data_IF_428153623058
#
_entry.id   IF_428153623058
#
_cell.length_a   1.000
_cell.length_b   1.000
_cell.length_c   1.000
_cell.angle_alpha   90.00
_cell.angle_beta   90.00
_cell.angle_gamma   90.00
#
_symmetry.space_group_name_H-M   'P 1'
#
loop_
_entity.id
_entity.type
_entity.pdbx_description
1 polymer ?
#
# COMPACT_ATOMS: atom_id res chain seq x y z
N UNK A 1 -17.50 7.12 -0.85
CA UNK A 1 -15.93 7.77 -1.93
C UNK A 1 -15.13 8.47 -0.63
N UNK A 2 -14.11 8.16 -0.13
CA UNK A 2 -13.47 9.04 0.43
C UNK A 2 -12.83 10.16 -0.36
N UNK A 3 -12.31 11.18 0.49
CA UNK A 3 -12.12 12.34 -0.59
C UNK A 3 -10.35 12.24 -0.20
N UNK A 4 -9.52 12.98 -0.74
CA UNK A 4 -8.52 13.64 -0.72
C UNK A 4 -7.93 15.06 -0.20
N UNK A 5 -7.58 15.07 0.78
CA UNK A 5 -7.81 16.66 1.26
C UNK A 5 -6.38 17.23 0.93
N UNK A 6 -5.81 18.01 0.20
CA UNK A 6 -4.88 18.80 -0.34
C UNK A 6 -4.96 19.78 -0.26
N UNK A 7 -4.07 21.00 0.60
CA UNK A 7 -3.95 22.23 1.19
C UNK A 7 -5.08 23.34 1.95
N UNK A 8 -6.22 22.27 2.80
CA UNK A 8 -7.50 22.61 2.96
C UNK A 8 -8.32 22.27 2.53
N UNK A 9 -8.52 22.19 0.68
CA UNK A 9 -9.46 22.13 -0.20
C UNK A 9 -9.16 19.97 -0.41
N UNK A 10 -10.34 19.61 -0.45
CA UNK A 10 -11.36 18.26 -0.54
C UNK A 10 -11.28 18.04 -1.89
N UNK A 11 -11.01 16.89 -2.42
CA UNK A 11 -10.95 16.75 -3.99
C UNK A 11 -11.43 15.30 -3.98
N UNK A 12 -12.63 14.61 -4.77
CA UNK A 12 -13.33 13.60 -5.27
C UNK A 12 -12.43 13.31 -6.67
N UNK A 13 -11.67 12.25 -6.58
CA UNK A 13 -11.57 12.23 -8.12
C UNK A 13 -11.88 10.72 -8.32
N UNK A 14 -12.33 10.26 -9.84
CA UNK A 14 -12.71 8.51 -10.08
C UNK A 14 -12.22 8.41 -11.14
N UNK A 15 -12.22 7.42 -12.00
CA UNK A 15 -11.68 6.64 -13.11
C UNK A 15 -12.45 5.13 -13.28
N UNK A 16 -12.92 4.89 -14.55
CA UNK A 16 -13.49 3.59 -14.73
C UNK A 16 -12.59 3.70 -15.98
N UNK A 17 -12.48 2.30 -16.48
CA UNK A 17 -11.57 1.93 -17.35
C UNK A 17 -11.45 0.89 -17.76
N UNK A 18 -11.55 0.11 -19.05
CA UNK A 18 -10.78 -1.11 -19.26
C UNK A 18 -9.63 -1.25 -20.03
N UNK A 19 -8.75 -2.36 -20.63
CA UNK A 19 -7.21 -2.53 -20.92
C UNK A 19 -7.17 -1.44 -22.22
N UNK A 20 -8.02 -0.91 -22.75
CA UNK A 20 -8.27 -0.57 -24.14
C UNK A 20 -7.84 1.29 -23.63
N UNK A 21 -9.24 1.90 -22.94
CA UNK A 21 -9.77 3.02 -22.89
C UNK A 21 -10.38 3.51 -21.71
N UNK A 22 -10.13 4.76 -21.13
CA UNK A 22 -10.63 4.98 -20.17
C UNK A 22 -12.38 5.24 -20.67
N UNK A 23 -13.32 4.24 -19.66
CA UNK A 23 -14.63 4.85 -19.98
C UNK A 23 -15.34 6.45 -19.14
N UNK A 24 -14.68 6.37 -17.80
CA UNK A 24 -15.04 7.62 -17.32
C UNK A 24 -14.02 8.23 -16.50
N UNK A 25 -14.11 9.67 -15.97
CA UNK A 25 -13.04 10.54 -15.13
C UNK A 25 -14.03 11.63 -14.97
N UNK A 26 -13.64 11.55 -13.73
CA UNK A 26 -13.88 13.38 -12.72
C UNK A 26 -13.98 13.77 -12.09
N UNK A 27 -13.44 14.66 -11.56
CA UNK A 27 -12.86 15.53 -10.83
C UNK A 27 -14.01 16.62 -9.93
N UNK A 28 -13.95 16.25 -8.86
CA UNK A 28 -14.78 17.29 -7.78
C UNK A 28 -13.89 18.02 -6.85
N UNK A 29 -14.43 19.55 -6.58
CA UNK A 29 -13.33 20.03 -6.02
C UNK A 29 -14.60 20.52 -4.65
N UNK A 30 -14.09 20.64 -3.00
CA UNK A 30 -14.96 21.24 -2.25
C UNK A 30 -13.57 22.24 -1.23
N UNK A 31 -13.32 23.34 -1.75
CA UNK A 31 -13.28 24.51 -1.55
C UNK A 31 -13.01 24.81 0.31
N UNK A 32 -12.44 24.71 0.70
CA UNK A 32 -12.13 24.42 2.20
C UNK A 32 -13.20 25.62 2.83
N UNK A 33 -13.01 27.01 2.05
CA UNK A 33 -13.79 28.16 2.71
C UNK A 33 -15.50 27.60 2.28
N UNK A 34 -15.77 26.95 1.44
CA UNK A 34 -17.14 27.32 1.19
C UNK A 34 -17.68 25.62 1.26
N UNK A 35 -16.89 24.30 1.22
CA UNK A 35 -17.42 23.39 1.40
C UNK A 35 -18.94 22.89 0.29
N UNK A 36 -18.82 23.76 -0.63
CA UNK A 36 -19.61 23.30 -1.94
C UNK A 36 -19.16 22.55 -3.08
N UNK A 37 -19.75 21.30 -3.17
CA UNK A 37 -19.16 20.64 -4.50
C UNK A 37 -19.09 21.69 -5.75
N UNK A 38 -17.89 21.81 -6.02
CA UNK A 38 -17.55 22.85 -7.53
C UNK A 38 -17.15 21.65 -8.63
N UNK A 39 -17.42 21.10 -9.84
CA UNK A 39 -16.81 20.23 -10.73
C UNK A 39 -15.94 20.74 -11.53
N UNK A 40 -14.74 20.36 -11.58
CA UNK A 40 -13.48 20.60 -12.19
C UNK A 40 -13.65 20.08 -13.79
N UNK A 41 -13.89 18.63 -14.14
CA UNK A 41 -13.99 18.01 -15.32
C UNK A 41 -14.74 16.94 -14.80
N UNK A 42 -15.24 16.27 -16.23
CA UNK A 42 -16.09 14.93 -16.23
C UNK A 42 -15.79 14.55 -17.90
N UNK A 43 -15.60 13.33 -17.93
CA UNK A 43 -15.06 12.52 -19.69
C UNK A 43 -15.85 11.22 -19.28
N UNK A 44 -16.68 11.19 -20.52
CA UNK A 44 -17.51 9.86 -20.82
C UNK A 44 -17.57 9.34 -21.67
N UNK A 45 -16.94 8.09 -22.50
CA UNK A 45 -17.08 7.66 -23.52
C UNK A 45 -18.84 7.42 -23.33
N UNK A 46 -18.80 7.66 -24.92
CA UNK A 46 -20.50 7.10 -25.72
C UNK A 46 -20.09 5.99 -26.74
N UNK A 47 -21.15 4.78 -26.18
CA UNK A 47 -20.77 4.14 -26.97
C UNK A 47 -21.66 4.31 -28.05
N UNK A 48 -23.16 4.89 -28.18
CA UNK A 48 -23.40 5.01 -29.44
C UNK A 48 -22.59 5.95 -30.40
N UNK A 49 -21.96 6.75 -29.45
CA UNK A 49 -21.20 7.81 -30.87
C UNK A 49 -19.79 7.31 -31.11
N UNK A 50 -18.93 6.70 -30.75
CA UNK A 50 -17.97 6.47 -30.04
C UNK A 50 -17.26 7.27 -29.80
N UNK A 51 -17.56 8.45 -29.26
CA UNK A 51 -16.50 9.47 -28.84
C UNK A 51 -16.66 9.95 -27.37
N UNK A 52 -16.22 10.86 -26.55
CA UNK A 52 -16.16 11.53 -25.45
C UNK A 52 -17.18 12.36 -25.05
N UNK A 53 -18.23 12.44 -24.51
CA UNK A 53 -18.76 13.71 -23.69
C UNK A 53 -18.07 14.33 -22.70
N UNK A 54 -17.35 15.62 -22.93
CA UNK A 54 -16.62 16.27 -22.17
C UNK A 54 -17.38 17.53 -21.44
N UNK A 55 -17.54 16.98 -20.40
CA UNK A 55 -17.88 18.84 -19.37
C UNK A 55 -16.83 19.50 -18.86
N UNK A 56 -15.86 20.72 -19.25
CA UNK A 56 -14.38 21.43 -18.74
C UNK A 56 -15.33 22.61 -18.61
N UNK A 57 -15.65 22.42 -16.77
CA UNK A 57 -16.12 23.67 -16.10
C UNK A 57 -15.06 24.96 -16.07
N UNK A 58 -15.80 26.08 -15.53
CA UNK A 58 -14.97 27.43 -15.90
C UNK A 58 -14.33 27.43 -14.58
N UNK A 59 -14.33 26.06 -13.45
CA UNK A 59 -13.66 26.18 -12.16
C UNK A 59 -12.24 25.54 -12.59
N UNK A 60 -12.07 25.04 -13.10
CA UNK A 60 -10.71 24.64 -13.99
C UNK A 60 -10.22 25.68 -14.92
N UNK A 61 -9.42 26.07 -14.14
CA UNK A 61 -8.09 27.06 -14.94
C UNK A 61 -7.35 26.76 -16.26
N UNK A 62 -7.27 27.54 -17.28
CA UNK A 62 -6.14 27.05 -18.20
C UNK A 62 -6.66 26.66 -19.56
N UNK A 63 -5.57 26.46 -20.30
CA UNK A 63 -6.10 25.73 -22.24
C UNK A 63 -6.78 24.14 -22.29
N UNK A 64 -7.84 24.31 -21.06
CA UNK A 64 -8.69 23.23 -20.89
C UNK A 64 -8.79 21.86 -22.14
N UNK A 65 -9.37 22.72 -23.46
CA UNK A 65 -9.70 22.11 -25.02
C UNK A 65 -8.15 21.56 -25.38
N UNK A 66 -7.37 22.01 -25.30
CA UNK A 66 -5.88 21.78 -25.73
C UNK A 66 -5.44 21.04 -25.01
N UNK A 67 -6.01 20.39 -23.73
CA UNK A 67 -5.33 19.08 -23.18
C UNK A 67 -6.58 18.03 -23.27
N UNK A 68 -7.55 18.59 -23.90
CA UNK A 68 -8.55 17.40 -24.37
C UNK A 68 -8.42 16.99 -25.52
N UNK A 69 -7.62 17.67 -26.54
CA UNK A 69 -7.65 16.90 -28.11
C UNK A 69 -5.95 16.63 -28.17
N UNK A 70 -5.37 16.74 -26.99
CA UNK A 70 -4.04 15.79 -26.74
C UNK A 70 -4.81 14.60 -25.64
N UNK A 71 -5.29 14.26 -25.26
CA UNK A 71 -5.52 13.18 -23.90
C UNK A 71 -6.20 11.80 -25.50
N UNK A 72 -5.62 11.15 -25.19
CA UNK A 72 -5.49 10.17 -25.84
C UNK A 72 -6.41 9.19 -24.99
N UNK A 73 -7.29 7.86 -26.15
CA UNK A 73 -8.56 7.25 -25.15
C UNK A 73 -8.02 6.06 -23.79
N UNK A 74 -6.96 5.80 -24.20
CA UNK A 74 -6.19 4.84 -23.22
C UNK A 74 -5.43 5.69 -21.90
N UNK A 75 -5.37 7.10 -22.06
CA UNK A 75 -4.55 7.98 -21.21
C UNK A 75 -5.48 9.00 -19.94
N UNK A 76 -5.16 9.14 -18.95
CA UNK A 76 -6.01 10.05 -17.76
C UNK A 76 -5.68 10.96 -18.93
N UNK A 77 -6.91 12.43 -18.43
CA UNK A 77 -6.77 13.82 -18.54
C UNK A 77 -5.86 14.48 -17.82
N UNK A 78 -6.22 13.83 -16.55
CA UNK A 78 -5.54 14.51 -15.26
C UNK A 78 -3.73 14.62 -15.57
N UNK A 79 -3.00 13.35 -15.87
CA UNK A 79 -1.50 13.17 -15.77
C UNK A 79 -1.54 14.10 -17.29
N UNK A 80 -2.30 14.14 -18.19
CA UNK A 80 -2.48 14.90 -19.79
C UNK A 80 -2.57 16.28 -19.15
N UNK A 81 -2.88 16.68 -19.00
CA UNK A 81 -3.65 18.41 -18.24
C UNK A 81 -1.68 18.95 -17.47
N UNK A 82 -1.50 17.88 -16.94
CA UNK A 82 -0.04 18.09 -15.96
C UNK A 82 1.17 18.45 -16.67
N UNK A 83 1.27 17.55 -17.83
CA UNK A 83 2.23 16.89 -18.64
C UNK A 83 2.54 18.59 -19.56
N UNK A 84 1.12 19.18 -20.01
CA UNK A 84 0.99 20.45 -20.79
C UNK A 84 0.72 21.11 -19.30
N UNK A 85 1.43 21.81 -18.67
CA UNK A 85 1.26 22.51 -17.46
C UNK A 85 0.30 23.23 -16.64
N UNK A 86 -0.56 22.16 -16.93
CA UNK A 86 -1.78 22.20 -15.81
C UNK A 86 -1.26 22.41 -14.42
N UNK A 87 -1.29 23.59 -14.03
CA UNK A 87 -0.51 24.04 -12.59
C UNK A 87 -1.58 23.95 -11.32
N UNK A 88 -2.83 23.95 -11.33
CA UNK A 88 -4.40 23.84 -10.87
C UNK A 88 -4.57 21.96 -10.26
N UNK A 89 -4.17 21.14 -11.45
CA UNK A 89 -3.99 20.06 -11.35
C UNK A 89 -3.23 19.37 -10.93
N UNK A 90 -1.82 19.54 -10.63
CA UNK A 90 -0.55 19.40 -10.33
C UNK A 90 -0.17 19.11 -8.80
N UNK A 91 -0.56 19.96 -7.93
CA UNK A 91 -1.11 19.31 -6.55
C UNK A 91 -1.49 17.55 -6.17
N UNK A 92 -2.93 17.49 -6.55
CA UNK A 92 -3.48 16.31 -7.24
C UNK A 92 -2.71 15.32 -7.83
N UNK A 93 -2.41 15.62 -8.81
CA UNK A 93 -1.35 15.05 -9.48
C UNK A 93 0.44 14.47 -8.43
N UNK A 94 0.70 15.58 -8.18
CA UNK A 94 1.68 14.60 -7.15
C UNK A 94 1.71 13.94 -6.09
N UNK A 95 0.12 14.02 -5.24
CA UNK A 95 -0.33 13.21 -4.44
C UNK A 95 -0.42 11.96 -5.23
N UNK A 96 -0.61 11.14 -6.09
CA UNK A 96 -0.78 10.23 -6.87
C UNK A 96 0.96 9.73 -7.24
N UNK A 97 1.13 10.73 -7.64
CA UNK A 97 2.95 10.28 -8.41
C UNK A 97 3.58 9.99 -6.85
N UNK A 98 3.26 10.45 -5.89
CA UNK A 98 4.95 11.36 -4.68
C UNK A 98 4.48 10.53 -3.26
N UNK A 99 2.80 11.10 -3.13
CA UNK A 99 2.65 10.97 -1.56
C UNK A 99 1.39 9.54 -0.97
N UNK A 100 1.52 8.64 -2.60
CA UNK A 100 0.66 7.76 -2.64
C UNK A 100 1.63 6.70 -2.76
N UNK A 101 1.91 5.54 -1.62
CA UNK A 101 2.16 4.52 -1.94
C UNK A 101 1.63 3.25 -1.95
N UNK A 102 1.79 2.33 -2.79
CA UNK A 102 0.92 1.20 -3.16
C UNK A 102 1.89 -0.27 -2.63
N UNK A 103 1.40 -0.70 -2.19
CA UNK A 103 2.36 -2.13 -1.60
C UNK A 103 1.33 -3.25 -1.89
N UNK A 104 1.35 -4.33 -3.20
CA UNK A 104 0.43 -5.62 -3.33
C UNK A 104 1.28 -6.48 -2.38
N UNK A 105 2.49 -6.23 -2.60
CA UNK A 105 2.69 -7.81 -2.56
C UNK A 105 4.98 -7.24 -2.02
N UNK A 106 4.62 -7.68 -0.40
CA UNK A 106 5.77 -7.03 0.21
C UNK A 106 7.37 -7.65 -0.73
N UNK A 107 7.26 -8.99 -1.00
CA UNK A 107 8.36 -10.20 -1.28
C UNK A 107 8.62 -9.82 -2.71
N UNK A 108 7.78 -8.56 -3.49
CA UNK A 108 7.97 -8.35 -4.97
C UNK A 108 8.82 -7.16 -4.43
N UNK A 109 9.00 -6.33 -3.89
CA UNK A 109 9.00 -4.76 -3.74
C UNK A 109 11.24 -5.62 -3.90
N UNK A 110 11.51 -4.27 -4.36
CA UNK A 110 13.04 -3.65 -4.20
C UNK A 110 13.55 -3.45 -2.94
N UNK A 111 14.78 -3.24 -2.26
CA UNK A 111 15.37 -2.55 -1.45
C UNK A 111 16.04 -1.42 -1.84
N UNK A 112 15.52 0.22 -1.16
CA UNK A 112 16.38 1.10 -1.52
C UNK A 112 17.26 1.71 -1.56
N UNK A 113 18.18 2.22 -2.27
CA UNK A 113 19.42 2.71 -2.09
C UNK A 113 19.46 4.24 -1.60
N UNK A 114 20.00 4.80 -0.57
CA UNK A 114 20.30 6.12 -0.44
C UNK A 114 21.96 6.55 -1.96
N UNK A 115 22.27 5.96 -2.52
CA UNK A 115 23.98 5.69 -2.82
C UNK A 115 24.04 4.03 -3.28
N UNK A 116 25.24 3.87 -3.94
CA UNK A 116 26.27 3.06 -4.28
C UNK A 116 26.51 2.60 -3.48
N UNK A 117 26.56 2.19 -1.74
CA UNK A 117 26.52 1.50 -0.68
C UNK A 117 25.71 1.47 0.32
N UNK A 118 24.63 2.81 0.51
CA UNK A 118 24.01 2.64 1.47
C UNK A 118 22.52 2.49 1.47
N UNK A 119 21.98 1.75 2.38
CA UNK A 119 20.56 1.93 2.37
C UNK A 119 19.81 2.79 2.77
N UNK A 120 18.48 3.02 1.91
CA UNK A 120 17.51 4.76 2.48
C UNK A 120 17.28 4.51 3.91
N UNK A 121 17.10 5.07 4.38
CA UNK A 121 17.24 5.06 5.79
C UNK A 121 17.68 4.12 6.40
N UNK A 122 18.89 3.97 6.55
CA UNK A 122 19.43 2.67 7.03
C UNK A 122 19.92 2.72 8.63
N UNK A 123 20.08 3.94 9.03
CA UNK A 123 19.98 4.20 10.74
C UNK A 123 18.80 3.98 10.84
N UNK A 124 17.46 4.44 10.36
CA UNK A 124 15.94 4.59 11.14
C UNK A 124 15.80 2.77 11.35
N UNK A 125 15.94 2.27 10.48
CA UNK A 125 15.97 0.74 10.01
C UNK A 125 16.20 -0.13 10.90
N UNK A 126 17.84 0.22 11.34
CA UNK A 126 18.88 -0.53 12.00
C UNK A 126 18.00 -0.31 13.53
N UNK A 127 17.64 1.05 13.80
CA UNK A 127 16.81 1.32 14.90
C UNK A 127 15.59 0.67 15.16
N UNK A 128 14.85 0.42 14.27
CA UNK A 128 13.59 -0.37 14.04
C UNK A 128 13.88 -2.13 14.11
N UNK A 129 14.92 -2.46 13.39
CA UNK A 129 15.34 -3.74 13.91
C UNK A 129 15.61 -3.70 15.26
N UNK A 130 16.58 -3.25 16.35
CA UNK A 130 16.51 -3.47 17.37
C UNK A 130 16.03 -3.10 18.46
N UNK A 131 15.09 -2.52 18.11
CA UNK A 131 13.51 -2.36 19.00
C UNK A 131 12.59 -3.16 18.65
N UNK A 132 12.68 -4.20 17.46
CA UNK A 132 11.54 -5.45 17.39
C UNK A 132 12.54 -6.95 17.73
N UNK A 133 13.94 -6.77 18.29
CA UNK A 133 14.21 -7.93 18.96
C UNK A 133 15.30 -8.69 17.88
N UNK A 134 14.95 -8.33 16.45
CA UNK A 134 16.09 -8.50 15.82
C UNK A 134 17.67 -7.79 16.43
N UNK A 135 18.18 -9.01 16.40
CA UNK A 135 19.41 -8.33 17.37
C UNK A 135 20.58 -8.07 15.63
N UNK A 136 19.98 -7.36 15.19
CA UNK A 136 20.87 -6.74 14.02
C UNK A 136 22.08 -5.58 13.98
N UNK A 137 23.03 -6.03 14.45
CA UNK A 137 23.58 -4.88 14.52
C UNK A 137 24.42 -3.93 13.39
N UNK A 138 24.31 -4.56 12.24
CA UNK A 138 24.37 -3.43 10.69
C UNK A 138 23.68 -3.52 9.71
N UNK A 139 23.85 -3.39 8.72
CA UNK A 139 23.58 -3.72 7.22
C UNK A 139 24.66 -3.41 6.60
N UNK A 140 25.05 -4.42 5.71
CA UNK A 140 26.12 -3.98 4.38
C UNK A 140 25.45 -4.04 2.60
N UNK A 141 25.87 -3.03 2.46
CA UNK A 141 25.46 -3.35 1.00
C UNK A 141 26.73 -3.73 -0.26
N UNK A 142 27.24 -4.59 -0.87
CA UNK A 142 28.01 -5.10 -1.78
C UNK A 142 27.23 -5.42 -2.94
N UNK A 143 27.98 -4.22 -4.34
CA UNK A 143 28.04 -4.66 -5.72
C UNK A 143 28.22 -6.05 -6.39
N UNK A 144 26.93 -6.79 -7.12
CA UNK A 144 27.67 -7.82 -7.69
C UNK A 144 28.05 -7.30 -8.75
N UNK A 145 29.43 -7.87 -9.13
CA UNK A 145 29.43 -7.33 -10.86
C UNK A 145 29.07 -9.02 -11.37
N UNK A 146 28.35 -8.47 -12.54
CA UNK A 146 27.64 -9.19 -13.24
C UNK A 146 28.83 -9.89 -14.33
N UNK A 147 28.96 -11.13 -14.14
CA UNK A 147 29.94 -11.94 -15.13
C UNK A 147 28.83 -12.40 -15.73
N UNK A 148 29.01 -12.16 -17.10
CA UNK A 148 28.10 -12.04 -18.38
C UNK A 148 28.26 -13.83 -18.75
N UNK A 149 29.32 -14.51 -18.36
CA UNK A 149 29.42 -15.70 -18.89
C UNK A 149 28.58 -16.63 -17.82
N UNK A 150 28.27 -16.49 -16.07
CA UNK A 150 27.74 -17.61 -15.75
C UNK A 150 26.03 -17.14 -15.68
N UNK A 151 25.35 -16.05 -15.86
CA UNK A 151 23.98 -15.95 -15.77
C UNK A 151 23.44 -16.35 -14.55
N UNK A 152 23.79 -16.72 -13.07
CA UNK A 152 23.30 -17.24 -11.87
C UNK A 152 23.24 -16.34 -10.96
N UNK A 153 22.46 -15.03 -11.24
CA UNK A 153 22.06 -14.34 -10.07
C UNK A 153 21.06 -15.30 -9.11
N UNK A 154 21.69 -16.09 -8.89
CA UNK A 154 21.00 -16.71 -7.63
C UNK A 154 20.43 -16.47 -6.32
N UNK A 155 21.35 -15.15 -5.81
CA UNK A 155 20.93 -14.98 -4.81
C UNK A 155 21.23 -13.05 -4.77
N UNK A 156 21.12 -12.58 -5.95
CA UNK A 156 21.29 -11.04 -5.85
C UNK A 156 19.62 -10.35 -5.63
N UNK A 157 20.02 -9.14 -5.10
CA UNK A 157 18.27 -8.23 -5.15
C UNK A 157 18.46 -7.33 -6.79
N UNK A 158 17.55 -7.50 -7.19
CA UNK A 158 17.04 -5.76 -7.92
C UNK A 158 16.59 -4.74 -7.11
N UNK A 159 17.98 -3.83 -7.58
CA UNK A 159 17.71 -2.67 -6.58
C UNK A 159 17.61 -1.71 -7.55
N UNK A 160 16.27 -1.21 -6.75
CA UNK A 160 16.19 0.70 -7.72
C UNK A 160 17.11 1.52 -6.75
N UNK A 161 17.76 2.17 -7.50
CA UNK A 161 18.79 3.55 -7.05
C UNK A 161 18.00 4.11 -8.51
N UNK A 162 18.01 5.35 -7.40
CA UNK A 162 17.05 6.57 -7.93
C UNK A 162 18.21 7.53 -7.99
N UNK A 163 19.14 7.39 -9.43
CA UNK A 163 19.67 8.61 -10.03
C UNK A 163 18.96 9.20 -10.92
N UNK A 164 18.50 10.57 -10.22
CA UNK A 164 17.45 11.40 -10.93
C UNK A 164 16.41 11.02 -10.83
N UNK A 165 15.36 12.30 -11.10
CA UNK A 165 13.87 12.48 -10.81
C UNK A 165 13.18 11.35 -11.62
N UNK A 166 13.47 10.88 -12.74
CA UNK A 166 13.16 9.92 -13.88
C UNK A 166 13.48 8.88 -14.26
N UNK A 167 14.77 8.27 -13.92
CA UNK A 167 15.49 7.01 -14.07
C UNK A 167 15.66 5.89 -13.03
N UNK A 168 14.84 5.29 -12.86
CA UNK A 168 15.00 4.27 -12.08
C UNK A 168 16.12 3.36 -12.48
N UNK A 169 16.95 3.22 -11.98
CA UNK A 169 18.66 2.31 -12.86
C UNK A 169 18.18 0.61 -11.56
N UNK A 170 18.18 -0.13 -11.93
CA UNK A 170 18.19 -1.67 -11.01
C UNK A 170 19.53 -2.33 -11.48
N UNK A 171 20.06 -2.30 -10.11
CA UNK A 171 21.27 -3.13 -10.42
C UNK A 171 21.63 -3.89 -9.20
N UNK A 172 21.92 -4.94 -9.23
CA UNK A 172 22.50 -6.03 -8.68
C UNK A 172 23.07 -6.04 -7.55
N UNK A 173 22.49 -6.00 -6.29
CA UNK A 173 23.50 -6.33 -4.94
C UNK A 173 23.39 -7.06 -3.88
N UNK A 174 23.94 -7.56 -3.41
CA UNK A 174 23.99 -8.46 -2.26
C UNK A 174 23.77 -7.36 -0.77
N UNK A 175 22.92 -7.70 0.22
CA UNK A 175 22.77 -7.00 1.41
C UNK A 175 23.10 -8.16 2.33
N UNK A 176 24.00 -7.80 2.92
CA UNK A 176 24.16 -8.58 4.06
C UNK A 176 23.77 -8.24 5.87
N UNK A 177 23.28 -8.79 6.57
CA UNK A 177 22.87 -8.29 7.59
C UNK A 177 24.42 -8.27 8.70
N UNK A 178 24.32 -7.90 9.45
CA UNK A 178 25.43 -8.01 10.46
C UNK A 178 25.06 -8.38 12.04
N UNK A 179 25.44 -9.83 12.72
CA UNK A 179 25.20 -9.97 14.03
C UNK A 179 26.04 -9.61 14.89
N UNK A 180 26.29 -9.91 16.10
CA UNK A 180 26.78 -10.16 17.22
C UNK A 180 26.72 -11.09 17.78
N UNK A 181 27.63 -11.75 17.72
CA UNK A 181 28.18 -13.40 18.54
C UNK A 181 27.75 -13.04 20.00
N UNK A 182 27.96 -14.23 20.42
CA UNK A 182 27.90 -14.47 22.18
C UNK A 182 29.09 -13.68 22.65
N UNK A 183 30.39 -14.18 21.84
CA UNK A 183 31.55 -13.48 22.42
C UNK A 183 31.97 -12.24 21.55
N UNK A 184 31.04 -11.76 21.18
CA UNK A 184 31.12 -10.16 21.05
C UNK A 184 31.75 -10.00 19.64
N UNK A 185 32.08 -11.01 18.73
CA UNK A 185 32.37 -11.20 17.06
C UNK A 185 31.26 -11.26 16.27
N UNK A 186 31.53 -10.11 15.57
CA UNK A 186 30.86 -9.50 14.15
C UNK A 186 30.00 -10.75 12.95
N UNK A 187 29.33 -11.34 13.01
CA UNK A 187 29.09 -12.02 12.04
C UNK A 187 28.38 -11.70 10.80
N UNK A 188 28.58 -12.08 10.15
CA UNK A 188 27.79 -11.73 8.73
C UNK A 188 27.37 -13.01 7.90
N UNK A 189 25.75 -12.38 7.51
CA UNK A 189 24.68 -13.51 7.06
C UNK A 189 24.45 -12.94 5.82
N UNK A 190 24.16 -13.46 4.76
CA UNK A 190 23.38 -13.10 3.36
C UNK A 190 22.17 -12.83 3.72
N UNK A 191 21.29 -12.05 3.87
CA UNK A 191 20.02 -11.12 3.59
C UNK A 191 18.70 -12.67 3.58
N UNK A 192 18.90 -12.96 1.86
CA UNK A 192 18.26 -13.89 1.57
C UNK A 192 18.19 -15.23 1.64
N UNK A 193 19.72 -15.95 2.03
CA UNK A 193 19.53 -17.09 2.17
C UNK A 193 20.11 -17.62 4.06
N UNK A 194 19.97 -16.50 4.80
CA UNK A 194 20.86 -17.06 5.89
C UNK A 194 19.71 -16.35 7.03
N UNK A 195 18.75 -15.51 6.56
CA UNK A 195 18.22 -15.00 7.21
C UNK A 195 16.21 -15.49 7.21
N UNK A 196 15.78 -15.61 8.39
CA UNK A 196 14.16 -15.80 8.45
C UNK A 196 13.42 -14.34 7.01
N UNK A 197 12.41 -15.33 6.49
CA UNK A 197 11.75 -14.62 5.47
C UNK A 197 10.80 -13.39 6.71
N UNK A 198 10.61 -13.25 7.95
CA UNK A 198 9.89 -12.28 8.83
C UNK A 198 10.95 -11.27 8.62
N UNK A 199 12.19 -11.26 8.69
CA UNK A 199 13.55 -10.60 8.43
C UNK A 199 13.51 -9.59 7.51
N UNK A 200 13.52 -10.52 6.47
CA UNK A 200 13.70 -9.97 4.84
C UNK A 200 12.81 -9.24 4.60
N UNK A 201 11.26 -9.40 5.20
CA UNK A 201 10.16 -8.79 4.61
C UNK A 201 10.11 -7.67 5.52
N UNK A 202 10.29 -7.76 6.79
CA UNK A 202 10.85 -6.19 8.19
C UNK A 202 11.57 -5.60 6.69
N UNK A 203 12.61 -5.50 6.62
CA UNK A 203 13.76 -4.44 5.83
C UNK A 203 13.10 -4.35 4.75
N UNK A 204 12.54 -5.26 3.65
CA UNK A 204 11.45 -4.56 2.46
C UNK A 204 10.72 -3.66 2.97
N UNK A 205 9.66 -3.56 3.80
CA UNK A 205 8.82 -3.23 4.43
C UNK A 205 8.79 -1.89 4.88
N UNK A 206 9.72 -2.09 6.04
CA UNK A 206 10.55 -0.62 7.03
C UNK A 206 10.72 0.66 6.19
N UNK A 207 11.46 0.64 5.04
CA UNK A 207 11.88 1.22 4.22
C UNK A 207 10.65 2.50 3.91
N UNK A 208 9.47 1.99 3.41
CA UNK A 208 8.77 2.45 2.97
C UNK A 208 7.57 2.89 3.84
N UNK A 209 8.04 2.18 5.08
CA UNK A 209 7.22 2.74 6.61
C UNK A 209 7.62 4.48 6.99
N UNK A 210 9.02 3.97 7.02
CA UNK A 210 9.74 5.35 7.74
C UNK A 210 9.86 6.64 6.63
N UNK A 211 9.57 6.16 5.15
CA UNK A 211 9.35 7.35 4.60
C UNK A 211 8.52 7.84 4.40
N UNK A 212 7.21 7.18 4.40
CA UNK A 212 5.77 7.53 4.83
C UNK A 212 5.84 8.51 6.03
N UNK A 213 6.82 7.95 7.17
CA UNK A 213 6.17 8.43 8.85
C UNK A 213 6.72 10.13 8.54
N UNK A 214 8.08 9.77 7.66
CA UNK A 214 8.76 11.03 7.60
C UNK A 214 8.19 12.12 7.06
N UNK A 215 8.08 11.94 5.99
CA UNK A 215 7.07 12.57 4.27
C UNK A 215 5.41 12.53 4.68
N UNK A 216 4.52 12.53 5.47
CA UNK A 216 3.69 12.19 5.84
C UNK A 216 2.66 12.17 4.53
N UNK A 217 3.34 10.65 3.92
CA UNK A 217 2.67 9.97 3.00
C UNK A 217 1.44 8.95 3.20
N UNK A 218 0.63 8.45 1.95
CA UNK A 218 -0.36 7.43 2.25
C UNK A 218 0.61 6.80 1.70
N UNK A 219 0.35 5.20 2.42
CA UNK A 219 0.76 4.15 2.74
C UNK A 219 -0.11 2.74 2.24
N UNK A 220 -0.15 2.19 1.33
CA UNK A 220 -1.49 0.89 1.14
C UNK A 220 -0.58 -0.11 1.03
N UNK A 221 -0.71 -1.39 1.88
CA UNK A 221 0.03 -2.25 1.98
C UNK A 221 -1.11 -3.31 1.73
N UNK A 222 -0.84 -4.40 1.07
CA UNK A 222 -1.68 -5.72 0.88
C UNK A 222 -0.79 -6.77 1.80
N UNK A 223 -1.78 -7.47 2.78
CA UNK A 223 -1.09 -8.46 3.77
C UNK A 223 -0.41 -7.94 4.43
N UNK A 224 -0.45 -6.91 5.30
CA UNK A 224 0.13 -6.25 6.21
C UNK A 224 1.29 -7.42 7.41
N UNK A 225 0.45 -8.32 7.76
CA UNK A 225 0.78 -9.13 8.96
C UNK A 225 1.57 -10.41 8.03
N UNK A 226 1.91 -10.69 6.95
CA UNK A 226 2.31 -12.15 6.43
C UNK A 226 3.81 -11.59 6.89
N UNK A 227 3.94 -13.31 7.35
CA UNK A 227 5.28 -13.56 8.27
C UNK A 227 5.79 -12.89 9.25
N UNK A 228 5.07 -12.01 9.50
CA UNK A 228 5.05 -11.21 11.35
C UNK A 228 3.92 -12.16 12.20
N UNK A 229 5.07 -11.90 13.41
CA UNK A 229 4.21 -11.76 14.93
C UNK A 229 2.97 -11.10 14.77
N UNK A 230 2.23 -11.50 15.18
CA UNK A 230 0.79 -9.94 15.70
C UNK A 230 1.15 -8.95 16.65
N UNK A 231 2.18 -9.51 17.76
CA UNK A 231 2.69 -8.48 18.22
C UNK A 231 4.27 -7.30 17.30
N UNK A 232 4.63 -7.87 16.27
CA UNK A 232 5.04 -6.76 15.20
C UNK A 232 4.47 -6.16 14.45
N UNK A 233 3.17 -6.65 13.81
CA UNK A 233 2.24 -6.46 12.90
C UNK A 233 1.63 -5.25 13.75
N UNK A 234 1.00 -5.06 15.16
CA UNK A 234 0.78 -4.14 16.16
C UNK A 234 1.10 -3.33 16.16
N UNK A 235 3.03 -3.24 16.66
CA UNK A 235 4.00 -2.53 16.47
C UNK A 235 4.07 -1.14 15.60
N UNK A 236 3.99 -2.19 14.55
CA UNK A 236 4.04 -0.84 13.41
C UNK A 236 3.05 -0.35 13.17
N UNK A 237 1.76 -0.72 13.45
CA UNK A 237 0.70 0.49 12.74
C UNK A 237 0.46 1.27 14.15
N UNK A 238 1.04 1.41 15.41
CA UNK A 238 1.21 1.75 16.09
C UNK A 238 2.15 3.33 16.36
N UNK A 239 2.61 2.79 15.36
CA UNK A 239 4.17 4.14 14.55
C UNK A 239 3.06 5.11 14.24
N UNK A 240 2.03 4.92 13.52
CA UNK A 240 0.99 5.87 12.65
C UNK A 240 0.38 6.23 13.80
N UNK A 241 -0.26 5.96 14.95
CA UNK A 241 -1.00 6.46 15.83
C UNK A 241 0.03 7.34 17.03
N UNK A 242 0.97 7.68 16.96
CA UNK A 242 2.06 8.11 17.68
C UNK A 242 2.58 9.30 17.01
N UNK A 243 1.89 10.73 17.52
CA UNK A 243 2.63 12.29 17.40
C UNK A 243 3.82 12.17 17.24
N UNK A 244 4.72 11.68 18.34
CA UNK A 244 6.14 11.13 18.22
C UNK A 244 6.75 10.55 17.57
N UNK A 245 6.11 9.77 16.38
CA UNK A 245 6.86 8.85 15.54
C UNK A 245 5.87 9.35 14.11
N UNK A 246 4.77 9.98 14.10
CA UNK A 246 3.81 10.65 13.00
C UNK A 246 3.34 11.87 13.13
N UNK A 247 4.75 12.59 13.39
CA UNK A 247 4.62 14.42 13.36
C UNK A 247 4.07 14.83 12.16
N UNK A 248 4.15 13.88 10.76
CA UNK A 248 3.91 14.50 9.19
C UNK A 248 2.53 13.83 8.94
N UNK A 249 1.21 13.49 9.81
CA UNK A 249 0.19 12.73 9.63
C UNK A 249 0.32 11.70 8.79
N UNK A 250 1.29 10.92 8.52
CA UNK A 250 1.61 9.75 7.41
C UNK A 250 -0.31 8.86 7.75
N UNK A 251 -0.63 8.46 6.92
CA UNK A 251 -1.87 7.41 6.78
C UNK A 251 -1.25 6.09 6.43
N UNK A 252 -1.86 4.79 7.04
CA UNK A 252 -1.70 3.70 6.82
C UNK A 252 -2.51 3.04 6.41
N UNK A 253 -2.98 2.74 5.64
CA UNK A 253 -3.99 1.86 5.23
C UNK A 253 -4.01 0.21 4.52
N UNK A 254 -4.29 -0.89 4.99
CA UNK A 254 -3.38 -1.79 4.99
C UNK A 254 -4.90 -3.09 5.06
N UNK A 255 -4.63 -4.21 4.20
CA UNK A 255 -5.60 -5.91 4.78
C UNK A 255 -4.77 -6.55 5.58
N UNK A 256 -5.65 -7.38 6.29
CA UNK A 256 -4.91 -8.12 7.08
C UNK A 256 -6.15 -9.46 7.39
N UNK A 257 -5.57 -10.67 7.27
CA UNK A 257 -5.87 -11.71 8.11
C UNK A 257 -5.69 -12.14 9.23
N UNK A 258 -5.28 -11.12 10.13
CA UNK A 258 -4.76 -11.52 11.58
C UNK A 258 -5.87 -10.76 12.64
N UNK A 259 -6.99 -11.72 13.01
CA UNK A 259 -8.07 -11.09 13.94
C UNK A 259 -7.70 -10.50 15.11
N UNK A 260 -6.55 -11.00 15.72
CA UNK A 260 -6.04 -10.78 17.19
C UNK A 260 -5.57 -9.17 17.21
N UNK A 261 -5.06 -8.21 15.98
CA UNK A 261 -4.83 -7.23 16.24
C UNK A 261 -6.45 -6.18 16.26
N UNK A 262 -7.42 -6.89 16.15
CA UNK A 262 -8.80 -5.90 15.75
C UNK A 262 -9.17 -5.78 17.31
N UNK A 263 -8.55 -4.45 17.84
CA UNK A 263 -9.25 -4.60 19.35
C UNK A 263 -9.29 -2.71 18.79
N UNK A 264 -10.44 -2.23 19.90
CA UNK A 264 -10.59 -0.54 20.07
C UNK A 264 -9.35 0.13 21.08
N UNK A 265 -8.54 -0.36 21.24
CA UNK A 265 -6.89 0.15 21.99
C UNK A 265 -6.48 0.69 20.91
N UNK A 266 -6.62 -0.22 20.00
CA UNK A 266 -5.52 -0.36 18.51
C UNK A 266 -6.34 1.02 17.48
N UNK A 267 -7.64 0.35 17.04
CA UNK A 267 -8.55 1.18 16.31
C UNK A 267 -10.03 1.91 16.61
N UNK A 268 -10.19 3.12 16.39
CA UNK A 268 -11.69 3.15 16.01
C UNK A 268 -12.60 2.41 15.62
N UNK A 269 -13.92 2.22 15.85
CA UNK A 269 -14.84 1.45 14.88
C UNK A 269 -15.11 1.90 13.34
N UNK A 270 -14.97 3.02 13.37
CA UNK A 270 -14.65 3.46 11.73
C UNK A 270 -13.30 3.27 11.06
N UNK A 271 -12.07 3.07 11.39
CA UNK A 271 -11.24 2.41 10.90
C UNK A 271 -11.46 0.98 10.82
N UNK A 272 -12.48 0.20 11.14
CA UNK A 272 -12.35 -1.30 10.56
C UNK A 272 -13.52 -1.36 9.77
N UNK A 273 -12.85 -1.86 8.83
CA UNK A 273 -13.58 -2.54 7.08
C UNK A 273 -13.35 -3.96 7.34
N UNK A 274 -15.06 -4.58 7.17
CA UNK A 274 -14.75 -5.97 6.50
C UNK A 274 -15.07 -6.06 5.14
N UNK A 275 -14.77 -7.27 4.20
CA UNK A 275 -14.89 -7.30 2.85
C UNK A 275 -15.30 -9.05 2.74
N UNK A 276 -16.24 -9.50 1.64
CA UNK A 276 -16.61 -10.68 1.35
C UNK A 276 -17.19 -10.78 0.04
N UNK A 277 -16.96 -11.51 -0.15
CA UNK A 277 -17.92 -12.50 -1.53
C UNK A 277 -19.22 -12.55 -0.96
N UNK A 278 -20.01 -11.80 -1.80
CA UNK A 278 -21.33 -12.25 -1.98
C UNK A 278 -22.02 -13.37 -2.58
N UNK A 279 -23.38 -13.81 -2.81
CA UNK A 279 -23.77 -14.93 -3.44
C UNK A 279 -23.65 -14.47 -4.97
N UNK A 280 -23.39 -13.19 -5.98
CA UNK A 280 -23.02 -13.25 -7.11
C UNK A 280 -21.64 -13.27 -7.48
N UNK A 281 -20.86 -13.82 -6.13
CA UNK A 281 -18.94 -13.43 -6.09
C UNK A 281 -18.45 -12.13 -6.58
N UNK A 282 -19.29 -11.26 -6.07
CA UNK A 282 -19.06 -9.80 -5.93
C UNK A 282 -18.39 -9.41 -4.57
N UNK A 283 -17.39 -8.80 -4.57
CA UNK A 283 -16.73 -8.00 -3.34
C UNK A 283 -17.81 -7.22 -2.54
N UNK A 284 -18.12 -7.58 -1.70
CA UNK A 284 -19.03 -6.02 -0.74
C UNK A 284 -18.11 -5.48 0.29
N UNK A 285 -18.15 -4.35 0.30
CA UNK A 285 -16.64 -3.70 1.25
C UNK A 285 -17.90 -2.70 2.58
N UNK A 286 -17.75 -3.38 3.98
CA UNK A 286 -18.91 -2.79 4.45
C UNK A 286 -17.85 -2.33 6.00
N UNK A 287 -18.35 -1.37 6.80
CA UNK A 287 -17.37 -0.63 7.64
C UNK A 287 -17.96 -1.65 8.97
N UNK A 288 -17.27 -1.82 10.19
CA UNK A 288 -17.79 -2.13 11.68
C UNK A 288 -18.81 -1.55 12.20
N UNK A 289 -19.12 -0.19 12.14
CA UNK A 289 -19.83 0.75 12.19
C UNK A 289 -21.20 0.50 11.89
N UNK A 290 -21.42 -0.18 10.81
CA UNK A 290 -22.85 -0.91 10.46
C UNK A 290 -23.84 -1.77 11.76
N UNK A 291 -22.95 -1.91 12.43
CA UNK A 291 -22.86 -3.04 13.35
C UNK A 291 -23.09 -2.24 14.88
N UNK A 292 -24.33 -2.49 15.83
CA UNK A 292 -24.57 -1.77 17.10
C UNK A 292 -23.32 -1.99 18.39
N UNK A 293 -22.86 -1.33 18.68
CA UNK A 293 -22.34 -1.72 19.48
C UNK A 293 -22.58 -2.17 20.88
N UNK A 294 -22.25 -2.96 21.87
CA UNK A 294 -23.40 -3.62 22.96
C UNK A 294 -23.31 -2.53 23.88
N UNK A 295 -24.56 -2.21 24.42
CA UNK A 295 -24.91 -1.11 25.51
C UNK A 295 -23.83 -1.54 26.42
N UNK A 296 -23.14 -0.63 27.11
CA UNK A 296 -22.46 -0.47 28.66
C UNK A 296 -20.93 -1.47 28.48
N UNK A 297 -20.55 -1.86 27.24
CA UNK A 297 -19.22 -2.15 26.95
C UNK A 297 -18.62 -1.35 26.62
N UNK A 298 -17.43 -0.77 26.85
CA UNK A 298 -15.82 -0.02 26.61
C UNK A 298 -14.84 -0.83 26.27
N UNK A 299 -15.07 -2.48 26.36
CA UNK A 299 -13.65 -3.23 25.95
C UNK A 299 -14.80 -3.98 25.37
N UNK A 300 -15.09 -4.06 24.04
CA UNK A 300 -15.84 -5.04 23.43
C UNK A 300 -14.76 -5.99 22.82
N UNK A 301 -14.45 -7.20 23.26
CA UNK A 301 -13.68 -7.93 22.16
C UNK A 301 -14.11 -8.79 20.82
N UNK A 302 -13.70 -7.82 19.83
CA UNK A 302 -13.92 -7.46 18.38
C UNK A 302 -13.44 -8.90 17.56
N UNK A 303 -12.51 -9.11 17.90
CA UNK A 303 -11.78 -10.12 17.68
C UNK A 303 -12.52 -11.51 17.77
N UNK A 304 -12.66 -11.48 19.13
CA UNK A 304 -13.87 -12.57 19.58
C UNK A 304 -15.36 -12.81 18.46
N UNK A 305 -15.82 -11.79 18.75
CA UNK A 305 -16.96 -11.72 17.87
C UNK A 305 -16.92 -11.58 16.22
N UNK A 306 -15.85 -11.31 15.76
CA UNK A 306 -16.05 -11.65 14.25
C UNK A 306 -15.36 -13.70 14.25
N UNK A 307 -14.50 -13.81 14.85
CA UNK A 307 -14.30 -15.23 14.92
C UNK A 307 -15.64 -16.07 14.65
N UNK A 308 -16.75 -15.48 16.00
CA UNK A 308 -17.92 -16.30 16.29
C UNK A 308 -19.13 -15.64 15.16
N UNK A 309 -18.39 -15.17 14.08
CA UNK A 309 -19.19 -14.97 12.74
C UNK A 309 -19.62 -13.48 12.56
N UNK A 310 -20.02 -12.90 14.00
CA UNK A 310 -20.97 -11.90 14.25
C UNK A 310 -21.04 -10.53 13.03
N UNK A 311 -20.06 -10.27 12.32
CA UNK A 311 -19.96 -9.16 10.99
C UNK A 311 -19.65 -10.43 9.93
N UNK A 312 -20.23 -11.36 9.73
CA UNK A 312 -20.39 -12.34 8.36
C UNK A 312 -19.38 -11.71 7.55
N UNK A 313 -18.12 -11.74 7.60
CA UNK A 313 -16.98 -12.01 7.11
C UNK A 313 -16.03 -13.35 6.79
N UNK A 314 -16.25 -14.47 7.78
CA UNK A 314 -15.80 -15.56 7.95
C UNK A 314 -15.85 -16.36 6.38
N UNK A 315 -14.93 -16.65 6.36
CA UNK A 315 -14.85 -18.10 5.08
C UNK A 315 -15.77 -18.93 5.48
N UNK A 316 -16.57 -19.45 4.64
CA UNK A 316 -17.23 -20.58 4.87
C UNK A 316 -16.48 -21.75 4.37
N UNK A 317 -16.34 -22.66 5.45
CA UNK A 317 -15.89 -24.36 5.27
C UNK A 317 -17.23 -25.18 5.33
N UNK A 318 -17.24 -26.03 4.31
CA UNK A 318 -17.58 -26.69 4.26
C UNK A 318 -17.40 -28.40 3.98
N UNK A 319 -17.10 -29.08 5.34
CA UNK A 319 -16.52 -30.19 5.76
C UNK A 319 -17.16 -31.35 5.26
N UNK A 320 -18.72 -31.67 4.68
CA UNK A 320 -19.23 -32.60 4.36
C UNK A 320 -18.43 -32.73 2.73
N UNK A 321 -18.28 -31.63 2.06
CA UNK A 321 -17.46 -31.90 0.69
C UNK A 321 -16.10 -32.40 0.90
N UNK A 322 -15.45 -31.78 1.96
CA UNK A 322 -14.23 -32.91 2.18
C UNK A 322 -14.34 -34.23 2.12
N UNK A 323 -15.33 -34.61 3.01
CA UNK A 323 -15.17 -35.98 3.40
C UNK A 323 -15.53 -36.81 2.31
N UNK A 324 -16.54 -36.22 1.51
CA UNK A 324 -17.08 -36.62 0.14
C UNK A 324 -15.79 -37.15 -1.07
N UNK A 325 -14.98 -36.18 -0.75
CA UNK A 325 -13.58 -36.16 -1.70
C UNK A 325 -12.82 -37.22 -1.07
N UNK A 326 -12.07 -37.17 -0.02
CA UNK A 326 -12.00 -38.24 0.77
C UNK A 326 -12.40 -39.69 0.48
N UNK A 327 -13.47 -40.01 0.86
CA UNK A 327 -14.19 -41.11 0.63
C UNK A 327 -14.12 -41.64 -0.93
N UNK A 328 -14.51 -40.40 -2.08
CA UNK A 328 -14.36 -41.25 -2.92
C UNK A 328 -12.81 -42.04 -2.92
N UNK A 329 -11.97 -41.58 -3.29
CA UNK A 329 -10.47 -42.05 -2.93
C UNK A 329 -10.95 -43.29 -2.88
N UNK A 330 -11.72 -43.83 -1.57
CA UNK A 330 -11.17 -45.32 -0.89
C UNK A 330 -11.92 -46.60 -1.72
N UNK A 331 -13.12 -45.76 -2.35
CA UNK A 331 -13.80 -46.90 -3.01
C UNK A 331 -13.54 -47.33 -4.57
N UNK A 332 -12.01 -46.46 -4.99
CA UNK A 332 -11.01 -46.66 -6.74
C UNK A 332 -9.73 -47.76 -6.03
N UNK A 333 -9.60 -48.56 -4.74
CA UNK A 333 -8.33 -49.68 -4.75
C UNK A 333 -9.03 -50.91 -4.55
#
# INVERSE_FOLDING_TARGET
>A
MKSICISGDRYQYGVSCTKEKIINEWLYVYPHVTGKRRTLYERLYNDETKNYDWNLTNNLKGQKAVWRDLTRDDAIYLKTAVLFNCQSLKPLYDFFNKDLCIILNVDSMSIQLADDHNLKYEKELIRLLKATDFNISALKVEKVELDYLTKKLTHAYSITSLKGENSQVYEPVLVKTVHTGTDGELIEFDLNKDEANGTVRLIKLAQFLIDALKKGKVLVVDDLNIGFHPFLTKFLIEQFHRLSTNPNNAQLLFTTHESTIMSQDLFRRDEIWFTKLNSNQMTEVYPLTDFKPLKGSSNERLDVKYLNGKYGALPYVDLSLIENVLNDRLDDN
#
